data_IF_606415773329
#
_entry.id   IF_606415773329
#
_cell.length_a   1.000
_cell.length_b   1.000
_cell.length_c   1.000
_cell.angle_alpha   90.00
_cell.angle_beta   90.00
_cell.angle_gamma   90.00
#
_symmetry.space_group_name_H-M   'P 1'
#
loop_
_entity.id
_entity.type
_entity.pdbx_description
1 polymer ?
#
# COMPACT_ATOMS: atom_id res chain seq x y z
N UNK A 1 4.82 -3.63 10.45
CA UNK A 1 4.55 -4.09 12.13
C UNK A 1 4.58 -5.89 12.15
N UNK A 2 3.55 -6.43 11.37
CA UNK A 2 3.70 -7.94 11.47
C UNK A 2 5.22 -8.80 11.40
N UNK A 3 6.13 -8.15 10.42
CA UNK A 3 7.12 -8.91 10.30
C UNK A 3 8.09 -8.64 11.90
N UNK A 4 7.80 -7.56 12.28
CA UNK A 4 9.27 -6.88 14.04
C UNK A 4 8.44 -7.85 14.98
N UNK A 5 6.78 -7.97 15.37
CA UNK A 5 6.38 -9.02 16.44
C UNK A 5 6.55 -10.38 15.64
N UNK A 6 6.08 -10.66 14.23
CA UNK A 6 5.87 -12.34 14.54
C UNK A 6 7.57 -13.01 14.69
N UNK A 7 8.74 -11.84 14.06
CA UNK A 7 9.95 -12.84 14.76
C UNK A 7 9.95 -12.91 16.01
N UNK A 8 9.79 -11.91 16.56
CA UNK A 8 9.92 -12.29 18.20
C UNK A 8 9.17 -12.97 18.58
N UNK A 9 7.96 -13.11 18.57
CA UNK A 9 6.86 -13.75 18.77
C UNK A 9 7.31 -15.28 18.64
N UNK A 10 7.71 -15.51 17.26
CA UNK A 10 8.30 -16.73 17.17
C UNK A 10 9.29 -17.62 17.53
N UNK A 11 10.13 -16.44 17.62
CA UNK A 11 11.59 -16.77 18.68
C UNK A 11 11.21 -17.39 20.31
N UNK A 12 10.40 -16.30 20.42
CA UNK A 12 9.84 -16.88 22.30
C UNK A 12 9.22 -17.86 22.13
N UNK A 13 8.22 -18.26 21.25
CA UNK A 13 7.52 -19.42 21.53
C UNK A 13 8.18 -20.54 21.25
N UNK A 14 9.08 -20.69 20.37
CA UNK A 14 10.04 -22.33 19.76
C UNK A 14 11.05 -22.40 21.00
N UNK A 15 11.45 -21.96 22.14
CA UNK A 15 11.51 -22.50 23.67
C UNK A 15 10.62 -22.75 24.11
N UNK A 16 9.39 -22.90 24.03
CA UNK A 16 8.07 -24.24 24.71
C UNK A 16 8.26 -25.62 23.63
N UNK A 17 9.52 -25.15 22.65
CA UNK A 17 9.54 -26.90 22.63
C UNK A 17 9.62 -28.26 23.49
N UNK A 18 8.78 -28.91 23.22
CA UNK A 18 8.42 -30.06 24.07
C UNK A 18 7.58 -29.76 24.95
N UNK A 19 6.81 -28.98 25.77
CA UNK A 19 5.90 -28.23 26.26
C UNK A 19 4.74 -29.14 26.11
N UNK A 20 4.30 -30.10 26.98
CA UNK A 20 2.67 -30.64 26.55
C UNK A 20 2.91 -31.44 25.40
N UNK A 21 4.20 -31.78 25.26
CA UNK A 21 4.64 -33.23 23.96
C UNK A 21 4.85 -32.41 22.53
N UNK A 22 4.46 -31.35 22.60
CA UNK A 22 3.95 -30.42 21.16
C UNK A 22 5.54 -30.06 20.99
N UNK A 23 5.60 -30.27 19.37
CA UNK A 23 6.85 -29.38 19.16
C UNK A 23 6.65 -27.74 18.61
N UNK A 24 7.65 -27.03 19.33
CA UNK A 24 7.64 -25.57 19.25
C UNK A 24 6.63 -24.79 18.12
N UNK A 25 6.94 -25.78 17.10
CA UNK A 25 6.27 -24.53 15.79
C UNK A 25 4.60 -24.83 16.06
N UNK A 26 4.28 -25.83 16.79
CA UNK A 26 2.39 -25.97 16.78
C UNK A 26 2.34 -25.02 17.79
N UNK A 27 3.06 -24.57 19.05
CA UNK A 27 2.62 -23.83 19.88
C UNK A 27 2.61 -22.15 19.04
N UNK A 28 2.90 -22.22 18.23
CA UNK A 28 2.57 -20.90 17.28
C UNK A 28 1.10 -20.67 16.86
N UNK A 29 0.87 -21.64 16.13
CA UNK A 29 -0.62 -21.87 15.57
C UNK A 29 -1.19 -21.75 16.64
N UNK A 30 -1.43 -22.76 17.42
CA UNK A 30 -2.29 -22.42 18.47
C UNK A 30 -2.48 -20.86 19.51
N UNK A 31 -1.06 -20.32 19.83
CA UNK A 31 -1.33 -19.16 20.45
C UNK A 31 -1.99 -18.19 19.77
N UNK A 32 -1.23 -18.14 18.13
CA UNK A 32 -1.58 -17.30 17.45
C UNK A 32 -3.06 -17.03 16.83
N UNK A 33 -3.63 -18.32 16.76
CA UNK A 33 -5.06 -18.70 16.75
C UNK A 33 -6.04 -18.52 17.53
N UNK A 34 -5.46 -18.67 19.06
CA UNK A 34 -6.56 -18.32 20.47
C UNK A 34 -7.02 -16.99 19.78
N UNK A 35 -5.52 -16.10 20.49
CA UNK A 35 -5.84 -14.73 19.89
C UNK A 35 -6.57 -14.16 19.33
N UNK A 36 -6.67 -14.47 17.45
CA UNK A 36 -7.31 -13.92 16.59
C UNK A 36 -8.81 -14.51 16.84
N UNK A 37 -9.26 -15.50 17.28
CA UNK A 37 -10.43 -15.90 17.51
C UNK A 37 -10.83 -15.23 19.01
N UNK A 38 -10.17 -14.47 19.55
CA UNK A 38 -10.74 -13.54 21.05
C UNK A 38 -10.98 -12.17 20.23
N UNK A 39 -9.72 -11.99 19.34
CA UNK A 39 -10.37 -10.22 18.82
C UNK A 39 -11.45 -10.60 17.71
N UNK A 40 -11.32 -11.64 16.99
CA UNK A 40 -12.54 -11.58 16.08
C UNK A 40 -13.30 -11.50 16.99
N UNK A 41 -13.66 -12.35 18.08
CA UNK A 41 -15.34 -12.25 18.77
C UNK A 41 -15.53 -10.66 19.31
N UNK A 42 -14.21 -10.22 19.76
CA UNK A 42 -14.71 -8.66 20.45
C UNK A 42 -15.26 -7.77 19.68
N UNK A 43 -14.43 -7.68 18.18
CA UNK A 43 -14.95 -7.03 17.15
C UNK A 43 -16.31 -6.75 17.00
N UNK A 44 -17.11 -8.18 17.45
CA UNK A 44 -18.73 -8.57 16.80
C UNK A 44 -19.43 -7.42 17.99
N UNK A 45 -18.67 -7.04 19.40
CA UNK A 45 -19.36 -6.33 19.92
C UNK A 45 -18.67 -4.78 20.29
N UNK A 46 -17.77 -4.42 19.68
CA UNK A 46 -16.81 -3.40 20.13
C UNK A 46 -17.10 -2.59 18.93
N UNK A 47 -17.26 -2.92 17.65
CA UNK A 47 -17.19 -2.29 16.18
C UNK A 47 -18.40 -1.64 15.86
N UNK A 48 -18.81 -0.45 15.98
CA UNK A 48 -20.01 0.43 15.25
C UNK A 48 -20.08 0.47 13.86
N UNK A 49 -21.55 -0.35 13.60
CA UNK A 49 -21.60 -0.20 11.88
C UNK A 49 -21.87 1.29 11.39
N UNK A 50 -22.20 2.53 12.09
CA UNK A 50 -21.87 3.85 12.21
C UNK A 50 -21.78 4.36 12.80
N UNK A 51 -21.70 6.04 12.99
CA UNK A 51 -21.42 7.18 13.58
C UNK A 51 -22.16 7.21 14.41
N UNK A 52 -23.26 6.66 14.32
CA UNK A 52 -24.79 6.77 15.11
C UNK A 52 -24.78 5.81 15.98
N UNK A 53 -24.15 4.51 15.83
CA UNK A 53 -24.12 3.54 16.67
C UNK A 53 -23.18 3.39 17.43
N UNK A 54 -21.99 4.20 17.16
CA UNK A 54 -20.99 4.59 18.34
C UNK A 54 -21.27 4.69 19.52
N UNK A 55 -21.38 4.47 20.70
CA UNK A 55 -21.47 4.32 22.16
C UNK A 55 -20.33 5.01 22.87
N UNK A 56 -19.02 5.07 22.25
CA UNK A 56 -17.97 6.21 22.41
C UNK A 56 -18.27 7.23 22.43
N UNK A 57 -18.69 8.00 21.28
CA UNK A 57 -18.68 9.51 21.22
C UNK A 57 -19.88 10.28 21.99
N UNK A 58 -19.35 11.44 22.05
CA UNK A 58 -20.05 11.91 22.61
C UNK A 58 -21.14 13.13 21.64
N UNK A 59 -22.28 13.05 22.20
CA UNK A 59 -23.33 14.08 20.81
C UNK A 59 -22.67 15.28 19.82
N UNK A 60 -21.76 15.92 20.56
CA UNK A 60 -21.05 17.05 19.75
C UNK A 60 -20.63 16.82 18.73
N UNK A 61 -19.70 15.63 19.15
CA UNK A 61 -18.35 14.88 18.27
C UNK A 61 -19.02 14.12 17.24
N UNK A 62 -20.46 13.48 17.34
CA UNK A 62 -21.39 12.58 16.49
C UNK A 62 -21.93 13.56 15.87
N UNK A 63 -22.59 14.71 15.93
CA UNK A 63 -22.81 15.76 14.99
C UNK A 63 -21.60 16.01 14.18
N UNK A 64 -20.76 16.50 14.46
CA UNK A 64 -19.33 17.06 13.32
C UNK A 64 -19.07 15.61 12.80
N UNK A 65 -19.02 14.53 13.28
CA UNK A 65 -18.52 13.66 12.53
C UNK A 65 -19.70 13.04 11.04
N UNK A 66 -20.99 13.11 11.64
CA UNK A 66 -21.78 13.24 10.60
C UNK A 66 -21.66 14.06 9.39
N UNK A 67 -21.70 15.85 10.03
CA UNK A 67 -21.78 16.84 9.38
C UNK A 67 -20.56 16.68 8.07
N UNK A 68 -19.57 16.17 8.62
CA UNK A 68 -18.23 16.09 8.23
C UNK A 68 -18.40 14.68 6.85
N UNK A 69 -18.84 13.58 7.35
CA UNK A 69 -18.92 13.12 6.49
C UNK A 69 -19.92 13.03 5.37
N UNK A 70 -20.94 13.94 5.32
CA UNK A 70 -21.85 14.59 4.47
C UNK A 70 -21.07 15.59 3.59
N UNK A 71 -20.02 16.04 4.14
CA UNK A 71 -19.49 17.21 3.26
C UNK A 71 -18.45 16.11 2.79
N UNK A 72 -17.79 15.84 2.46
CA UNK A 72 -16.90 14.75 2.66
C UNK A 72 -16.95 13.80 1.38
N UNK A 73 -18.46 13.08 1.64
CA UNK A 73 -18.69 12.30 0.75
C UNK A 73 -19.55 12.73 -0.61
N UNK A 74 -19.22 14.58 -0.58
CA UNK A 74 -19.72 15.24 -1.79
C UNK A 74 -21.23 15.51 -1.83
N UNK A 75 -22.18 14.61 -1.02
CA UNK A 75 -23.53 14.68 -0.97
C UNK A 75 -24.42 15.14 0.53
N UNK A 76 -24.50 16.60 -0.06
CA UNK A 76 -24.96 17.72 0.65
C UNK A 76 -26.40 17.48 1.86
N UNK A 77 -27.06 16.33 0.70
CA UNK A 77 -28.16 15.34 1.62
C UNK A 77 -27.95 14.29 2.50
N UNK A 78 -27.65 13.85 3.69
CA UNK A 78 -27.26 13.21 4.78
C UNK A 78 -27.68 11.67 4.81
N UNK A 79 -27.88 11.45 3.20
CA UNK A 79 -28.23 9.64 3.01
C UNK A 79 -26.62 9.03 2.51
N UNK A 80 -25.94 8.62 2.94
CA UNK A 80 -25.08 7.63 2.28
C UNK A 80 -26.31 6.63 2.88
N UNK A 81 -26.99 6.10 2.02
CA UNK A 81 -27.97 5.48 1.88
C UNK A 81 -27.40 4.10 1.64
N UNK A 82 -26.50 3.65 2.52
CA UNK A 82 -26.22 1.79 2.65
C UNK A 82 -27.03 1.08 1.59
N UNK A 83 -28.14 1.60 0.81
CA UNK A 83 -29.37 1.23 0.62
C UNK A 83 -29.08 2.00 -0.98
N UNK A 84 -28.02 3.00 -1.20
CA UNK A 84 -28.14 2.99 -3.07
C UNK A 84 -27.77 1.29 -3.95
N UNK A 85 -29.18 0.99 -4.48
CA UNK A 85 -29.44 -0.21 -4.92
C UNK A 85 -27.99 -0.47 -5.97
N UNK A 86 -27.56 -2.07 -5.55
CA UNK A 86 -26.29 -2.73 -6.32
C UNK A 86 -26.44 -2.04 -8.10
N UNK A 87 -25.73 -0.96 -8.30
CA UNK A 87 -25.32 -0.65 -9.57
C UNK A 87 -24.65 -1.25 -10.21
N UNK A 88 -24.85 -2.11 -11.33
CA UNK A 88 -23.89 -2.92 -12.38
C UNK A 88 -23.21 -1.91 -12.81
N UNK A 89 -23.79 -0.96 -13.63
CA UNK A 89 -22.88 -0.43 -14.53
C UNK A 89 -22.06 0.11 -13.35
N UNK A 90 -22.26 0.87 -12.27
CA UNK A 90 -21.06 1.71 -11.76
C UNK A 90 -19.41 0.54 -11.36
N UNK A 91 -20.05 -0.50 -11.31
CA UNK A 91 -19.14 -1.58 -10.71
C UNK A 91 -18.50 -1.80 -12.37
N UNK A 92 -18.99 -2.18 -13.76
CA UNK A 92 -18.60 -1.98 -15.00
C UNK A 92 -17.61 -0.64 -15.08
N UNK A 93 -17.90 0.34 -14.89
CA UNK A 93 -16.89 1.45 -14.56
C UNK A 93 -16.14 1.68 -14.05
N UNK A 94 -16.03 1.01 -12.84
CA UNK A 94 -14.72 1.18 -12.03
C UNK A 94 -14.01 0.30 -12.26
N UNK A 95 -14.37 -1.23 -13.09
CA UNK A 95 -13.34 -1.97 -13.19
C UNK A 95 -12.64 -1.98 -14.64
N UNK A 96 -13.45 -0.83 -15.65
CA UNK A 96 -12.55 -0.57 -16.72
C UNK A 96 -12.27 1.44 -16.45
N UNK A 97 -11.58 1.51 -15.33
CA UNK A 97 -11.42 2.68 -14.77
C UNK A 97 -9.83 3.34 -15.49
N UNK A 98 -9.47 3.49 -15.72
CA UNK A 98 -7.81 3.63 -16.37
C UNK A 98 -7.30 4.15 -14.87
N UNK A 99 -7.40 4.64 -14.35
CA UNK A 99 -7.00 5.55 -12.83
C UNK A 99 -6.62 4.31 -12.37
N UNK A 100 -7.51 3.43 -12.34
CA UNK A 100 -7.52 2.29 -11.12
C UNK A 100 -6.31 1.13 -11.69
N UNK A 101 -6.81 1.12 -13.16
CA UNK A 101 -5.50 0.51 -13.48
C UNK A 101 -4.14 0.88 -13.23
N UNK A 102 -3.89 2.40 -13.56
CA UNK A 102 -2.30 2.88 -13.61
C UNK A 102 -2.46 3.24 -11.99
N UNK A 103 -3.58 3.50 -10.88
CA UNK A 103 -3.25 3.06 -9.13
C UNK A 103 -2.36 1.48 -9.36
N UNK A 104 -3.51 0.48 -9.98
CA UNK A 104 -2.86 -0.77 -9.85
C UNK A 104 -1.46 -0.32 -10.41
N UNK A 105 -0.70 -0.16 -11.56
CA UNK A 105 0.25 0.08 -11.74
C UNK A 105 1.30 0.77 -10.83
N UNK A 106 0.96 1.80 -10.22
CA UNK A 106 1.77 2.46 -9.45
C UNK A 106 2.04 1.78 -7.80
N UNK A 107 0.81 0.95 -7.42
CA UNK A 107 0.45 0.03 -6.32
C UNK A 107 1.64 -1.06 -6.83
N UNK A 108 1.34 -1.67 -8.49
CA UNK A 108 2.26 -3.08 -8.70
C UNK A 108 3.24 -3.30 -9.68
N UNK A 109 4.64 -1.83 -9.24
CA UNK A 109 4.77 -1.08 -10.76
C UNK A 109 5.85 -1.90 -11.13
N UNK A 110 5.83 -2.45 -12.67
CA UNK A 110 6.06 -2.62 -13.42
C UNK A 110 5.03 -2.12 -14.82
N UNK A 111 5.29 -1.05 -15.31
CA UNK A 111 4.97 -0.52 -16.82
C UNK A 111 5.54 0.33 -17.27
N UNK A 112 6.28 0.27 -18.43
CA UNK A 112 6.71 0.62 -19.60
C UNK A 112 5.48 1.53 -20.43
N UNK A 113 5.59 2.24 -21.05
CA UNK A 113 4.50 2.60 -21.99
C UNK A 113 4.88 1.96 -23.25
N UNK A 114 3.76 1.83 -24.17
CA UNK A 114 3.50 0.58 -25.26
C UNK A 114 3.66 1.37 -26.49
N UNK A 115 5.68 1.83 -26.47
CA UNK A 115 6.11 2.30 -27.81
C UNK A 115 7.76 1.48 -28.35
N UNK A 116 7.22 0.16 -27.89
CA UNK A 116 8.13 -1.06 -29.03
C UNK A 116 7.34 -2.43 -28.84
N UNK A 117 7.05 -2.95 -29.55
CA UNK A 117 6.61 -4.51 -30.10
C UNK A 117 7.04 -4.78 -29.95
N UNK A 118 7.91 -5.73 -28.44
CA UNK A 118 8.91 -6.92 -28.70
C UNK A 118 8.00 -8.20 -27.95
N UNK A 119 7.98 -9.60 -28.38
CA UNK A 119 6.70 -10.62 -27.56
C UNK A 119 7.42 -10.94 -26.91
N UNK A 120 8.58 -10.81 -26.30
CA UNK A 120 8.84 -11.96 -24.98
C UNK A 120 9.58 -11.10 -23.78
N UNK A 121 9.20 -9.86 -23.21
CA UNK A 121 9.56 -9.16 -21.56
C UNK A 121 8.47 -8.79 -21.11
N UNK A 122 7.25 -9.09 -20.78
CA UNK A 122 5.91 -8.98 -20.17
C UNK A 122 5.33 -9.43 -18.91
N UNK A 123 6.46 -10.09 -18.18
CA UNK A 123 5.80 -10.88 -16.88
C UNK A 123 6.72 -10.65 -15.78
N UNK A 124 7.43 -8.95 -15.59
CA UNK A 124 8.02 -8.72 -14.34
C UNK A 124 7.19 -7.56 -14.11
N UNK A 125 6.44 -7.81 -12.77
CA UNK A 125 5.11 -7.33 -12.04
C UNK A 125 5.77 -6.92 -10.54
N UNK A 126 5.33 -5.67 -10.18
CA UNK A 126 6.48 -4.87 -8.95
C UNK A 126 5.78 -4.39 -7.86
N UNK A 127 6.17 -3.24 -6.99
CA UNK A 127 6.26 -3.19 -5.76
C UNK A 127 6.18 -3.83 -4.60
N UNK A 128 4.51 -4.78 -4.78
CA UNK A 128 4.14 -5.78 -3.57
C UNK A 128 5.37 -6.89 -3.62
N UNK A 129 6.12 -7.26 -4.90
CA UNK A 129 7.45 -7.85 -5.25
C UNK A 129 8.06 -7.76 -4.01
N UNK A 130 8.78 -6.65 -4.54
CA UNK A 130 9.78 -6.21 -3.35
C UNK A 130 9.53 -6.00 -2.00
N UNK A 131 8.25 -5.90 -1.46
CA UNK A 131 8.37 -5.99 -0.27
C UNK A 131 8.20 -7.20 -0.11
N UNK A 132 7.18 -7.95 -0.76
CA UNK A 132 7.38 -9.52 0.18
C UNK A 132 8.63 -10.68 -0.62
N UNK A 133 9.31 -10.54 -1.68
CA UNK A 133 10.73 -10.66 -1.77
C UNK A 133 11.61 -10.30 -0.62
N UNK A 134 11.99 -9.21 -0.62
CA UNK A 134 12.20 -8.53 0.76
C UNK A 134 12.00 -9.50 2.02
N UNK A 135 10.98 -9.74 2.16
CA UNK A 135 10.80 -10.07 3.60
C UNK A 135 10.67 -11.68 3.76
N UNK A 136 10.74 -12.36 2.77
CA UNK A 136 11.29 -13.48 2.47
C UNK A 136 12.63 -13.87 2.41
N UNK A 137 13.87 -12.89 1.77
CA UNK A 137 15.12 -12.59 1.46
C UNK A 137 15.36 -12.20 2.34
N UNK A 138 15.19 -11.36 3.27
CA UNK A 138 15.92 -10.51 4.20
C UNK A 138 16.46 -11.53 5.57
N UNK A 139 15.80 -12.65 6.24
CA UNK A 139 16.55 -14.01 6.89
C UNK A 139 17.71 -14.53 6.12
N UNK A 140 17.32 -14.71 4.68
CA UNK A 140 18.40 -15.40 4.44
C UNK A 140 19.93 -15.04 3.51
N UNK A 141 19.55 -13.24 3.34
CA UNK A 141 20.58 -12.58 3.21
C UNK A 141 21.47 -12.29 4.50
N UNK A 142 20.90 -12.18 5.55
CA UNK A 142 21.26 -12.49 6.90
C UNK A 142 22.21 -13.33 7.31
N UNK A 143 21.35 -14.53 7.20
CA UNK A 143 22.32 -16.10 6.99
C UNK A 143 23.21 -15.74 6.73
N UNK A 144 23.11 -15.86 5.21
CA UNK A 144 24.89 -15.72 4.54
C UNK A 144 25.89 -14.46 5.12
N UNK A 145 25.35 -13.69 6.28
CA UNK A 145 26.71 -12.77 6.87
C UNK A 145 27.48 -13.94 7.58
N UNK A 146 26.86 -15.12 7.95
CA UNK A 146 27.74 -16.06 8.63
C UNK A 146 26.74 -16.11 10.32
N UNK A 147 25.37 -15.63 10.79
CA UNK A 147 24.86 -15.32 11.33
C UNK A 147 23.71 -16.72 11.52
N UNK A 148 23.67 -17.27 12.77
CA UNK A 148 22.70 -18.54 13.16
C UNK A 148 21.64 -18.07 12.54
N UNK A 149 20.33 -19.31 12.10
CA UNK A 149 19.16 -18.92 11.45
C UNK A 149 18.20 -17.86 12.61
N UNK A 150 18.30 -18.07 13.84
CA UNK A 150 17.89 -17.52 15.13
C UNK A 150 18.10 -16.36 15.33
N UNK A 151 19.46 -15.99 15.01
CA UNK A 151 19.82 -14.40 15.41
C UNK A 151 19.60 -13.70 14.14
N UNK A 152 19.94 -14.50 12.63
CA UNK A 152 19.00 -13.44 11.83
C UNK A 152 17.56 -12.99 11.57
N UNK A 153 16.59 -13.94 12.19
CA UNK A 153 15.44 -13.95 11.85
C UNK A 153 14.99 -12.06 12.82
N UNK A 154 15.93 -12.39 14.30
CA UNK A 154 15.89 -11.17 15.33
C UNK A 154 17.09 -10.20 14.98
N UNK A 155 18.15 -9.99 13.65
CA UNK A 155 18.15 -8.93 13.03
C UNK A 155 17.74 -8.39 12.01
N UNK A 156 16.78 -8.63 11.62
CA UNK A 156 14.89 -8.32 10.85
C UNK A 156 14.61 -7.33 11.45
N UNK A 157 14.44 -7.76 12.67
CA UNK A 157 13.33 -6.93 13.55
C UNK A 157 13.38 -5.27 13.91
N UNK A 158 14.65 -4.52 14.12
CA UNK A 158 15.25 -3.60 14.21
C UNK A 158 14.96 -2.93 12.46
N UNK A 159 15.28 -3.55 11.41
CA UNK A 159 14.87 -3.27 9.82
C UNK A 159 13.39 -3.20 9.91
N UNK A 160 12.43 -3.90 10.24
CA UNK A 160 11.26 -3.48 10.36
C UNK A 160 10.47 -2.50 11.10
N UNK A 161 11.17 -2.44 12.40
CA UNK A 161 10.69 -1.22 13.44
C UNK A 161 11.32 0.33 12.57
N UNK A 162 12.35 0.28 11.78
CA UNK A 162 12.62 1.45 10.96
C UNK A 162 11.52 1.35 10.31
N UNK A 163 11.13 0.71 9.33
CA UNK A 163 10.14 0.29 8.11
C UNK A 163 8.76 1.54 8.44
N UNK A 164 8.10 0.59 10.21
CA UNK A 164 7.17 1.61 10.78
C UNK A 164 7.34 2.82 11.01
N UNK A 165 8.57 3.58 11.66
CA UNK A 165 8.73 4.29 12.42
C UNK A 165 8.74 5.56 11.04
N UNK A 166 9.55 5.37 9.87
CA UNK A 166 9.49 5.68 8.20
C UNK A 166 7.96 5.69 7.91
N UNK A 167 6.86 4.46 7.65
CA UNK A 167 5.79 5.09 7.60
C UNK A 167 5.23 5.71 7.97
N UNK A 168 4.81 5.75 9.27
CA UNK A 168 4.21 7.03 10.31
C UNK A 168 4.68 8.35 10.03
N UNK A 169 5.88 8.46 10.00
CA UNK A 169 6.29 9.90 10.06
C UNK A 169 5.94 10.70 8.63
N UNK A 170 6.06 9.61 7.36
CA UNK A 170 5.76 10.46 6.12
C UNK A 170 4.41 10.14 5.54
N UNK A 171 3.65 9.36 6.39
CA UNK A 171 2.13 9.37 6.51
C UNK A 171 1.69 11.42 6.85
N UNK A 172 1.88 10.95 8.21
CA UNK A 172 1.79 12.16 9.16
C UNK A 172 1.77 13.58 8.34
N UNK A 173 3.15 13.61 7.55
CA UNK A 173 3.86 14.63 6.84
C UNK A 173 3.00 14.59 5.46
N UNK A 174 2.58 13.39 5.07
CA UNK A 174 1.57 13.55 3.90
C UNK A 174 0.32 14.28 3.99
N UNK A 175 -0.42 13.73 5.47
CA UNK A 175 -1.23 14.31 5.45
C UNK A 175 -1.22 15.98 5.98
N UNK A 176 0.08 16.53 6.57
CA UNK A 176 0.31 17.52 6.94
C UNK A 176 0.32 18.67 5.82
N UNK A 177 1.27 18.30 4.81
CA UNK A 177 0.99 19.27 3.48
C UNK A 177 0.17 18.81 2.38
N UNK A 178 -0.76 17.73 2.47
CA UNK A 178 -2.20 18.02 1.59
C UNK A 178 -1.57 17.53 0.23
N UNK A 179 0.07 16.94 -0.42
CA UNK A 179 0.33 16.96 -1.21
C UNK A 179 0.41 15.11 -1.35
N UNK A 180 0.62 14.53 -2.05
CA UNK A 180 0.87 13.02 -2.02
C UNK A 180 1.94 12.53 -2.66
N UNK A 181 2.47 13.50 -3.59
CA UNK A 181 3.29 12.49 -4.83
C UNK A 181 4.69 12.80 -4.55
N UNK A 182 5.19 13.45 -3.42
CA UNK A 182 6.74 13.90 -2.97
C UNK A 182 7.24 13.02 -2.00
N UNK A 183 6.22 12.54 -0.88
CA UNK A 183 5.86 11.69 -0.04
C UNK A 183 5.82 9.91 -0.59
N UNK A 184 5.46 9.90 -1.75
CA UNK A 184 5.78 8.48 -2.51
C UNK A 184 6.97 8.65 -3.35
N UNK A 185 7.53 9.42 -3.58
CA UNK A 185 8.95 9.64 -4.96
C UNK A 185 9.83 9.56 -3.43
N UNK A 186 10.15 10.02 -2.33
CA UNK A 186 11.14 10.45 -1.69
C UNK A 186 11.70 9.08 -0.80
N UNK A 187 10.71 8.83 -0.23
CA UNK A 187 10.97 7.41 0.05
C UNK A 187 11.16 5.71 -0.99
N UNK A 188 10.72 6.15 -2.06
CA UNK A 188 11.00 5.36 -3.32
C UNK A 188 12.23 5.56 -4.01
N UNK A 189 13.21 6.82 -3.40
CA UNK A 189 14.97 7.19 -3.93
C UNK A 189 15.34 6.70 -2.66
N UNK A 190 14.97 6.33 -1.42
CA UNK A 190 15.66 5.69 -0.24
C UNK A 190 15.83 4.12 -0.72
N UNK A 191 14.90 3.53 -0.96
CA UNK A 191 15.10 2.38 -1.70
C UNK A 191 15.43 2.03 -2.60
N UNK A 192 15.58 2.97 -3.82
CA UNK A 192 16.48 2.47 -4.62
C UNK A 192 17.68 2.58 -4.14
N UNK A 193 18.51 3.32 -3.40
CA UNK A 193 19.55 3.57 -3.06
C UNK A 193 20.26 2.13 -2.15
N UNK A 194 18.87 1.99 -1.30
CA UNK A 194 19.33 0.26 -0.96
C UNK A 194 19.60 -0.62 -1.53
N UNK A 195 18.62 -0.89 -2.73
CA UNK A 195 18.84 -1.57 -4.20
C UNK A 195 20.19 -1.63 -4.51
N UNK A 196 20.18 -0.30 -4.61
CA UNK A 196 21.74 -0.08 -5.70
C UNK A 196 23.22 -0.23 -4.95
N UNK A 197 22.85 0.02 -3.66
CA UNK A 197 24.25 -0.31 -2.57
C UNK A 197 24.50 -2.03 -2.61
N UNK A 198 22.97 -2.96 -2.30
CA UNK A 198 23.19 -4.12 -2.20
C UNK A 198 23.84 -4.96 -3.50
N UNK A 199 23.41 -4.31 -4.75
CA UNK A 199 23.85 -4.53 -6.34
C UNK A 199 25.52 -4.54 -5.94
N UNK A 200 25.76 -3.17 -5.37
CA UNK A 200 27.20 -2.71 -5.65
C UNK A 200 28.28 -3.43 -4.78
N UNK A 201 27.97 -3.94 -3.73
CA UNK A 201 28.66 -4.18 -2.69
C UNK A 201 29.48 -6.04 -3.10
N UNK A 202 30.57 -6.46 -2.92
CA UNK A 202 31.25 -7.35 -3.14
C UNK A 202 30.60 -8.14 -2.01
N UNK A 203 29.87 -8.97 -2.14
CA UNK A 203 29.66 -10.26 -1.16
C UNK A 203 30.50 -11.18 -0.74
N UNK A 204 31.17 -11.52 0.18
CA UNK A 204 30.72 -11.31 1.67
C UNK A 204 31.99 -10.33 2.46
N UNK A 205 32.23 -9.50 1.59
CA UNK A 205 33.54 -8.80 2.53
C UNK A 205 33.29 -7.66 3.65
N UNK A 206 31.68 -6.79 3.40
CA UNK A 206 31.96 -5.74 4.29
C UNK A 206 30.04 -6.04 5.16
N UNK A 207 29.73 -7.04 5.98
CA UNK A 207 28.87 -7.26 6.40
C UNK A 207 28.14 -6.14 6.99
N UNK A 208 28.81 -5.64 7.57
CA UNK A 208 28.35 -4.09 8.57
C UNK A 208 27.44 -2.91 7.20
N UNK A 209 28.33 -3.13 5.93
CA UNK A 209 27.97 -2.00 5.37
C UNK A 209 26.47 -3.07 4.43
N UNK A 210 26.59 -4.17 4.01
CA UNK A 210 25.15 -5.03 3.46
C UNK A 210 23.65 -4.90 4.78
N UNK A 211 24.49 -5.09 5.84
CA UNK A 211 22.85 -4.65 7.30
C UNK A 211 22.62 -3.67 6.73
N UNK A 212 23.44 -2.48 6.79
CA UNK A 212 22.67 -1.15 6.64
C UNK A 212 21.88 -0.71 5.68
N UNK A 213 22.39 -1.37 4.72
CA UNK A 213 21.49 -0.78 2.93
C UNK A 213 20.11 -1.79 3.25
N UNK A 214 20.25 -2.87 3.58
CA UNK A 214 19.19 -3.71 4.18
C UNK A 214 17.71 -2.63 5.08
N UNK A 215 18.37 -1.72 5.46
CA UNK A 215 17.52 -0.67 6.62
C UNK A 215 16.25 0.21 5.45
N UNK A 216 17.77 0.65 3.98
CA UNK A 216 16.79 1.66 3.65
C UNK A 216 16.03 1.00 2.78
N UNK A 217 15.81 -0.24 2.75
CA UNK A 217 14.65 -0.89 1.87
C UNK A 217 13.00 -0.86 2.08
N UNK A 218 13.04 -1.56 4.02
CA UNK A 218 11.68 -0.91 4.28
C UNK A 218 11.42 0.65 4.62
N UNK A 219 12.02 1.04 4.94
CA UNK A 219 12.31 2.62 4.99
C UNK A 219 11.93 3.05 3.34
N UNK A 220 12.31 2.63 2.56
CA UNK A 220 11.79 3.29 1.28
C UNK A 220 10.19 2.63 0.63
N UNK A 221 10.33 1.02 1.19
CA UNK A 221 8.68 0.32 0.34
C UNK A 221 7.96 0.32 1.07
N UNK A 222 7.59 0.51 2.13
CA UNK A 222 6.66 0.43 3.09
C UNK A 222 5.61 1.99 2.79
N UNK A 223 6.37 2.90 3.06
CA UNK A 223 5.26 4.54 3.38
C UNK A 223 4.96 4.90 2.11
N UNK A 224 5.14 4.24 0.96
CA UNK A 224 4.90 4.26 -0.54
C UNK A 224 3.67 3.96 -0.80
N UNK A 225 3.15 2.90 0.00
CA UNK A 225 2.03 1.42 -0.04
C UNK A 225 0.98 2.10 0.44
N UNK A 226 1.08 2.85 1.74
CA UNK A 226 -0.18 3.67 2.44
C UNK A 226 -0.19 4.67 1.84
N UNK A 227 0.54 5.48 1.08
CA UNK A 227 0.55 7.04 0.23
C UNK A 227 -0.43 6.69 -0.93
N UNK A 228 -0.01 5.67 -1.52
CA UNK A 228 -0.72 5.35 -3.20
C UNK A 228 -1.72 4.98 -2.53
N UNK A 229 -2.40 4.16 -1.69
CA UNK A 229 -3.72 3.62 -1.38
C UNK A 229 -4.49 4.81 -1.12
N UNK A 230 -3.99 5.48 -0.19
CA UNK A 230 -4.70 6.82 0.10
C UNK A 230 -4.74 7.59 -0.90
N UNK A 231 -4.28 7.61 -1.47
CA UNK A 231 -4.01 9.12 -3.04
C UNK A 231 -4.76 8.51 -3.71
N UNK A 232 -5.43 7.12 -4.04
CA UNK A 232 -6.15 6.17 -5.43
C UNK A 232 -7.77 6.59 -4.41
N UNK A 233 -8.00 6.12 -2.87
CA UNK A 233 -9.12 6.20 -2.01
C UNK A 233 -9.44 7.38 -2.43
N UNK A 234 -8.82 8.75 -2.38
CA UNK A 234 -9.15 9.99 -2.57
C UNK A 234 -9.72 10.33 -4.12
N UNK A 235 -9.25 10.11 -5.03
CA UNK A 235 -9.38 10.11 -6.12
C UNK A 235 -10.78 9.65 -6.98
N UNK A 236 -11.37 8.52 -5.96
CA UNK A 236 -12.14 8.02 -6.65
C UNK A 236 -13.46 8.32 -6.02
N UNK A 237 -14.40 8.49 -6.46
CA UNK A 237 -15.87 9.06 -6.48
C UNK A 237 -16.79 8.37 -7.55
N UNK A 238 -18.48 7.85 -7.41
CA UNK A 238 -18.81 7.54 -5.92
C UNK A 238 -18.40 6.49 -5.16
N UNK A 239 -19.12 6.54 -3.87
CA UNK A 239 -18.72 5.68 -2.78
C UNK A 239 -18.35 4.16 -3.02
N UNK A 240 -18.84 3.75 -3.74
CA UNK A 240 -19.08 2.33 -4.58
C UNK A 240 -18.13 2.10 -5.84
N UNK A 241 -17.89 3.30 -6.40
CA UNK A 241 -16.83 3.39 -7.43
C UNK A 241 -15.05 3.19 -6.74
N UNK A 242 -15.26 3.95 -5.80
CA UNK A 242 -13.99 3.73 -4.95
C UNK A 242 -14.16 2.46 -3.80
N UNK A 243 -15.10 2.00 -3.48
CA UNK A 243 -14.91 0.30 -2.66
C UNK A 243 -14.57 -0.59 -4.00
N UNK A 244 -15.10 -0.96 -5.29
CA UNK A 244 -14.40 -1.77 -5.77
C UNK A 244 -13.36 -1.43 -6.37
N UNK A 245 -12.91 -0.22 -6.77
CA UNK A 245 -11.62 0.19 -7.14
C UNK A 245 -10.17 -0.13 -5.93
N UNK A 246 -10.84 0.18 -4.47
CA UNK A 246 -9.77 0.02 -3.75
C UNK A 246 -9.63 -1.49 -3.46
N UNK A 247 -10.96 -2.63 -3.54
CA UNK A 247 -10.95 -3.86 -3.26
C UNK A 247 -10.15 -4.34 -4.43
N UNK A 248 -10.21 -3.82 -5.80
CA UNK A 248 -9.36 -4.60 -6.74
C UNK A 248 -8.02 -4.33 -6.89
N UNK A 249 -7.56 -3.01 -6.44
CA UNK A 249 -6.19 -2.65 -5.85
C UNK A 249 -5.55 -3.46 -5.38
N UNK A 250 -6.31 -3.68 -3.94
CA UNK A 250 -5.92 -4.41 -2.74
C UNK A 250 -5.43 -5.82 -3.49
N UNK A 251 -6.58 -6.74 -4.11
CA UNK A 251 -6.91 -7.93 -4.47
C UNK A 251 -5.71 -8.15 -5.43
N UNK A 252 -5.85 -7.19 -6.80
CA UNK A 252 -4.71 -7.63 -7.59
C UNK A 252 -2.77 -7.25 -6.66
N UNK A 253 -3.12 -6.22 -5.98
CA UNK A 253 -1.47 -5.69 -5.08
C UNK A 253 -1.06 -6.89 -4.22
N UNK A 254 -1.79 -7.90 -3.64
CA UNK A 254 -1.46 -9.13 -3.01
C UNK A 254 -0.69 -10.30 -4.47
N UNK A 255 -1.38 -10.34 -5.10
CA UNK A 255 -0.98 -11.16 -6.89
C UNK A 255 0.91 -10.63 -6.47
N UNK A 256 1.44 -9.57 -6.55
CA UNK A 256 2.74 -9.25 -6.46
C UNK A 256 3.31 -10.41 -5.71
N UNK A 257 2.63 -10.82 -4.88
CA UNK A 257 3.61 -11.91 -3.15
C UNK A 257 3.82 -13.27 -4.20
N UNK A 258 2.79 -13.93 -4.64
CA UNK A 258 3.34 -15.19 -5.52
C UNK A 258 4.37 -14.89 -6.22
N UNK A 259 4.77 -13.86 -7.07
CA UNK A 259 6.26 -13.78 -7.89
C UNK A 259 6.93 -13.26 -7.13
N UNK A 260 6.71 -12.00 -5.94
CA UNK A 260 7.86 -11.55 -4.70
C UNK A 260 8.65 -12.54 -4.24
N UNK A 261 7.98 -13.91 -4.08
CA UNK A 261 8.23 -14.98 -3.11
C UNK A 261 9.55 -15.70 -4.18
N UNK A 262 9.45 -15.95 -5.34
CA UNK A 262 9.86 -16.24 -6.42
C UNK A 262 11.26 -15.75 -7.25
N UNK A 263 11.25 -14.11 -7.12
CA UNK A 263 12.32 -14.07 -7.83
C UNK A 263 13.67 -13.60 -6.91
N UNK A 264 13.75 -14.13 -5.66
CA UNK A 264 14.91 -14.38 -5.65
C UNK A 264 15.38 -15.97 -5.32
N UNK A 265 16.14 -16.10 -6.33
CA UNK A 265 16.62 -17.37 -6.39
C UNK A 265 18.00 -17.97 -5.63
N UNK A 266 18.13 -19.36 -5.45
CA UNK A 266 18.48 -19.55 -4.10
C UNK A 266 20.39 -19.76 -4.94
N UNK A 267 19.87 -20.29 -6.51
CA UNK A 267 21.46 -20.31 -6.98
C UNK A 267 21.93 -19.11 -7.63
N UNK A 268 21.64 -18.24 -7.11
CA UNK A 268 22.22 -16.50 -7.59
C UNK A 268 22.59 -16.05 -5.51
N UNK A 269 22.74 -16.75 -4.73
CA UNK A 269 23.19 -16.50 -3.61
C UNK A 269 24.78 -16.28 -3.69
N UNK A 270 25.09 -15.31 -2.81
CA UNK A 270 24.73 -14.21 -2.05
C UNK A 270 24.05 -13.13 -2.69
N UNK A 271 24.58 -12.83 -3.35
CA UNK A 271 24.64 -11.37 -4.26
C UNK A 271 23.13 -11.27 -4.99
N UNK A 272 22.26 -12.27 -4.92
CA UNK A 272 20.84 -12.21 -5.67
C UNK A 272 20.72 -11.17 -6.79
N UNK A 273 21.46 -11.20 -7.74
CA UNK A 273 21.61 -10.04 -8.66
C UNK A 273 20.02 -9.80 -9.17
N UNK A 274 19.32 -10.90 -9.44
CA UNK A 274 18.18 -10.86 -10.37
C UNK A 274 16.93 -10.20 -8.83
N UNK A 275 17.05 -10.43 -8.22
CA UNK A 275 16.21 -10.01 -6.66
C UNK A 275 16.41 -8.70 -6.46
N UNK A 276 17.62 -8.05 -6.50
CA UNK A 276 17.76 -6.70 -6.15
C UNK A 276 17.85 -5.74 -7.44
N UNK A 277 18.34 -6.37 -8.68
CA UNK A 277 18.19 -5.53 -9.18
C UNK A 277 16.65 -5.29 -9.92
N UNK A 278 15.94 -6.27 -9.91
CA UNK A 278 14.11 -6.36 -10.11
C UNK A 278 13.88 -5.07 -9.45
N UNK A 279 13.85 -5.49 -7.88
CA UNK A 279 13.67 -4.13 -6.89
C UNK A 279 14.08 -2.74 -7.13
N UNK A 280 15.01 -2.64 -7.58
CA UNK A 280 15.61 -1.40 -7.95
C UNK A 280 14.68 -0.96 -9.14
N UNK A 281 14.57 -1.61 -10.38
CA UNK A 281 13.80 -1.65 -11.61
C UNK A 281 12.26 -1.30 -11.20
N UNK A 282 11.60 -2.20 -10.22
CA UNK A 282 10.57 -1.30 -9.70
C UNK A 282 10.81 0.36 -9.04
N UNK A 283 11.54 0.17 -7.78
CA UNK A 283 11.45 1.43 -7.54
C UNK A 283 11.60 2.40 -8.65
N UNK A 284 12.45 2.67 -9.50
CA UNK A 284 12.28 3.60 -10.37
C UNK A 284 11.27 3.87 -11.28
N UNK A 285 11.17 2.75 -11.35
CA UNK A 285 9.53 2.70 -12.51
C UNK A 285 8.20 3.43 -11.63
N UNK A 286 8.08 3.34 -10.48
CA UNK A 286 7.71 3.96 -9.38
C UNK A 286 7.26 4.99 -9.37
N UNK A 287 8.51 5.81 -9.33
CA UNK A 287 8.98 7.18 -9.57
C UNK A 287 8.64 7.77 -10.58
N UNK A 288 8.96 7.14 -11.47
CA UNK A 288 8.15 7.21 -12.66
C UNK A 288 6.75 7.38 -13.00
N UNK A 289 6.67 6.52 -12.55
CA UNK A 289 4.41 6.67 -12.98
C UNK A 289 4.03 7.49 -11.91
N UNK A 290 4.68 7.82 -10.53
CA UNK A 290 4.13 8.50 -9.96
C UNK A 290 4.31 9.94 -9.92
N UNK A 291 5.34 10.24 -10.82
CA UNK A 291 5.00 11.74 -11.76
C UNK A 291 4.38 11.66 -12.98
N UNK A 292 4.70 10.70 -13.70
CA UNK A 292 3.20 10.64 -14.72
C UNK A 292 1.74 10.80 -14.15
N UNK A 293 1.98 10.48 -13.45
CA UNK A 293 0.01 10.59 -12.62
C UNK A 293 -0.05 11.82 -12.13
N UNK A 294 1.21 12.61 -11.33
CA UNK A 294 1.00 13.59 -10.77
C UNK A 294 0.93 14.97 -12.05
N UNK A 295 1.51 15.14 -12.86
CA UNK A 295 1.56 15.93 -13.89
C UNK A 295 -0.20 15.55 -15.12
N UNK A 296 -0.41 14.17 -15.12
CA UNK A 296 -2.05 14.05 -15.46
C UNK A 296 -3.16 14.60 -14.32
N UNK A 297 -2.68 14.15 -13.21
CA UNK A 297 -3.59 14.85 -12.42
C UNK A 297 -3.74 16.16 -12.51
N UNK A 298 -2.65 17.21 -12.95
CA UNK A 298 -2.94 18.42 -13.06
C UNK A 298 -3.25 19.03 -14.43
N UNK A 299 -2.85 18.46 -15.04
CA UNK A 299 -4.04 18.38 -16.34
C UNK A 299 -5.01 18.34 -16.43
N UNK A 300 -5.60 17.07 -15.87
CA UNK A 300 -7.44 16.97 -15.23
C UNK A 300 -7.55 17.97 -14.63
N UNK A 301 -6.87 18.06 -13.69
CA UNK A 301 -7.68 19.45 -13.11
C UNK A 301 -7.63 21.44 -14.15
N UNK A 302 -6.66 21.20 -14.61
CA UNK A 302 -6.69 22.76 -15.75
C UNK A 302 -7.79 22.49 -16.50
N UNK A 303 -7.84 21.42 -17.16
CA UNK A 303 -8.91 21.30 -18.36
C UNK A 303 -10.60 21.36 -17.70
N UNK A 304 -10.95 21.27 -16.18
CA UNK A 304 -11.87 21.09 -15.85
C UNK A 304 -12.25 22.73 -15.65
N UNK A 305 -10.87 23.40 -14.70
CA UNK A 305 -10.92 25.19 -14.50
C UNK A 305 -10.73 25.41 -15.83
N UNK A 306 -10.80 25.24 -16.85
CA UNK A 306 -11.36 25.55 -17.94
C UNK A 306 -12.79 25.81 -18.94
N UNK A 307 -13.52 24.60 -18.00
CA UNK A 307 -14.86 24.77 -18.37
C UNK A 307 -15.83 25.77 -17.97
N UNK A 308 -15.17 26.50 -17.02
CA UNK A 308 -16.00 27.64 -16.16
C UNK A 308 -15.92 27.50 -14.91
N UNK A 309 -16.66 29.17 -14.34
CA UNK A 309 -16.85 28.85 -12.93
C UNK A 309 -17.61 28.34 -11.88
N UNK A 310 -17.62 27.98 -10.72
CA UNK A 310 -18.29 26.57 -9.89
C UNK A 310 -20.35 27.17 -10.49
N UNK A 311 -20.32 28.79 -10.37
CA UNK A 311 -21.61 29.04 -10.40
C UNK A 311 -22.15 28.67 -11.99
N UNK A 312 -21.60 28.77 -12.67
CA UNK A 312 -21.77 28.61 -14.56
C UNK A 312 -22.08 27.29 -14.34
N UNK A 313 -21.20 26.12 -13.91
CA UNK A 313 -21.38 24.89 -13.59
C UNK A 313 -22.43 24.05 -13.48
N UNK A 314 -22.92 25.14 -11.98
CA UNK A 314 -24.12 24.50 -11.29
C UNK A 314 -25.49 25.36 -11.38
N UNK A 315 -25.21 26.10 -12.82
CA UNK A 315 -26.39 26.56 -13.63
C UNK A 315 -26.57 25.82 -14.96
N UNK A 316 -25.59 25.10 -15.75
CA UNK A 316 -25.76 24.05 -16.23
C UNK A 316 -26.09 22.62 -16.37
N UNK A 317 -25.86 22.24 -14.87
CA UNK A 317 -25.76 21.27 -14.42
C UNK A 317 -26.87 20.88 -13.24
N UNK A 318 -27.78 19.76 -12.74
CA UNK A 318 -28.60 19.62 -12.20
C UNK A 318 -27.79 18.69 -10.83
N UNK A 319 -27.73 19.41 -9.45
CA UNK A 319 -27.07 18.44 -8.74
C UNK A 319 -26.98 17.16 -8.46
N UNK A 320 -28.36 16.31 -8.62
CA UNK A 320 -28.11 15.36 -9.07
C UNK A 320 -27.30 14.24 -10.44
N UNK A 321 -27.24 15.10 -11.61
CA UNK A 321 -26.72 14.56 -12.27
C UNK A 321 -24.61 15.24 -11.97
N UNK A 322 -24.58 16.14 -11.23
CA UNK A 322 -23.26 16.34 -10.73
C UNK A 322 -22.98 15.26 -10.31
N UNK A 323 -23.45 14.64 -9.30
CA UNK A 323 -23.00 13.32 -8.11
C UNK A 323 -23.53 12.32 -9.20
N UNK A 324 -24.02 12.06 -9.99
CA UNK A 324 -23.69 10.92 -11.08
C UNK A 324 -22.62 10.71 -11.78
N UNK A 325 -22.03 11.78 -11.67
CA UNK A 325 -20.98 12.44 -12.86
C UNK A 325 -19.77 12.10 -12.27
N UNK A 326 -19.83 11.91 -10.46
CA UNK A 326 -18.85 11.66 -9.92
C UNK A 326 -17.31 12.02 -9.79
N UNK A 327 -16.09 11.47 -9.95
CA UNK A 327 -15.35 11.54 -10.12
C UNK A 327 -14.38 12.33 -12.05
N UNK A 328 -15.73 12.12 -13.21
CA UNK A 328 -16.03 12.77 -13.95
C UNK A 328 -16.37 14.44 -13.94
N UNK A 329 -17.32 14.55 -12.87
CA UNK A 329 -17.97 16.20 -12.34
C UNK A 329 -16.57 17.06 -13.04
N UNK A 330 -17.55 18.31 -13.16
CA UNK A 330 -16.24 19.19 -13.49
C UNK A 330 -16.06 20.06 -11.92
N UNK A 331 -16.80 19.73 -11.26
CA UNK A 331 -16.66 20.39 -9.60
C UNK A 331 -15.31 19.59 -8.59
N UNK A 332 -15.23 18.07 -9.37
CA UNK A 332 -14.29 17.37 -8.72
C UNK A 332 -12.85 17.25 -8.87
N UNK A 333 -12.37 17.71 -7.69
CA UNK A 333 -10.59 18.44 -7.70
C UNK A 333 -9.99 17.00 -7.40
N UNK A 334 -9.00 16.57 -8.59
CA UNK A 334 -7.83 15.43 -8.05
C UNK A 334 -6.99 15.89 -7.14
N UNK A 335 -6.77 15.06 -6.23
CA UNK A 335 -5.76 15.42 -5.52
C UNK A 335 -4.53 15.06 -5.77
N UNK A 336 -3.36 15.91 -5.90
CA UNK A 336 -2.05 15.79 -6.27
C UNK A 336 -0.94 15.19 -5.42
#
# INVERSE_FOLDING_TARGET
MAGAFSGLLAFAIQKMDGIGGLAGWRWIFILEGIATVLIGTCCFKLLPDSPESAGFLKPEERRFLIHRLQTDSGTKTGHVETTDLFHWPTIKSALLEWKIWFAIIVYWVSLCPPLVPTPMLTASQGNSISLYGFTYSAPSVILGLGYSAANAQLLTIPIYVLGVIATIVVSVYADKYQTRWPFIVGPYCVAAVGFLGLLCIPHPRLPGLTYAFLFCIPAGVYPPLIGVLSWIGNNLAPSWKRAVGMALLISMGNLGGAIGSNVYLEAQAPSYWLGFGFGLGIALAAITATVVLKFTFERLNRQKEAMGTEEEIRARFSEEELLRMGDKSPLFRYIV
#
